data_IF_649665982332
#
_entry.id   IF_649665982332
#
_cell.length_a   1.000
_cell.length_b   1.000
_cell.length_c   1.000
_cell.angle_alpha   90.00
_cell.angle_beta   90.00
_cell.angle_gamma   90.00
#
_symmetry.space_group_name_H-M   'P 1'
#
loop_
_entity.id
_entity.type
_entity.pdbx_description
1 polymer ?
#
# COMPACT_ATOMS: atom_id res chain seq x y z
N UNK A 1 18.53 1.66 -2.48
CA UNK A 1 17.66 0.64 -1.16
C UNK A 1 18.67 1.12 -0.43
N UNK A 2 18.22 1.63 0.83
CA UNK A 2 18.82 2.66 2.02
C UNK A 2 19.40 1.14 2.61
N UNK A 3 21.05 1.24 3.31
CA UNK A 3 21.77 0.43 4.20
C UNK A 3 20.61 -0.60 5.34
N UNK A 4 19.71 0.46 5.59
CA UNK A 4 18.89 -0.47 6.80
C UNK A 4 17.93 -0.97 6.03
N UNK A 5 17.97 -0.72 4.57
CA UNK A 5 16.49 -2.21 4.62
C UNK A 5 17.11 -3.47 4.20
N UNK A 6 18.49 -3.06 4.05
CA UNK A 6 19.28 -4.47 3.52
C UNK A 6 19.68 -5.25 4.80
N UNK A 7 19.73 -4.83 5.73
CA UNK A 7 20.06 -4.96 7.16
C UNK A 7 18.44 -5.72 8.38
N UNK A 8 17.09 -4.98 7.57
CA UNK A 8 15.81 -5.38 7.67
C UNK A 8 15.71 -7.24 7.04
N UNK A 9 15.84 -7.11 5.92
CA UNK A 9 15.97 -8.23 4.88
C UNK A 9 16.94 -8.99 5.71
N UNK A 10 18.10 -8.77 5.47
CA UNK A 10 19.14 -9.90 6.29
C UNK A 10 18.90 -10.22 7.87
N UNK A 11 17.82 -9.51 8.58
CA UNK A 11 17.38 -10.42 9.99
C UNK A 11 16.38 -11.05 9.11
N UNK A 12 15.57 -11.44 8.90
CA UNK A 12 14.89 -11.99 8.23
C UNK A 12 14.70 -13.14 7.55
N UNK A 13 16.18 -13.23 6.72
CA UNK A 13 16.86 -14.36 6.23
C UNK A 13 17.30 -15.02 6.93
N UNK A 14 17.74 -14.60 8.65
CA UNK A 14 18.47 -15.13 9.44
C UNK A 14 17.32 -15.43 10.56
N UNK A 15 16.43 -15.16 10.24
CA UNK A 15 14.99 -15.94 11.74
C UNK A 15 14.88 -17.35 10.72
N UNK A 16 14.13 -16.87 9.41
CA UNK A 16 14.04 -17.96 8.45
C UNK A 16 15.25 -19.18 8.56
N UNK A 17 16.18 -18.75 8.52
CA UNK A 17 17.47 -19.75 8.33
C UNK A 17 17.85 -20.70 9.81
N UNK A 18 17.38 -19.80 11.10
CA UNK A 18 17.89 -20.42 11.92
C UNK A 18 16.35 -21.03 12.56
N UNK A 19 14.91 -21.20 11.72
CA UNK A 19 14.02 -21.44 12.12
C UNK A 19 12.97 -20.97 13.57
N UNK A 20 13.93 -20.05 13.92
CA UNK A 20 13.41 -18.99 14.81
C UNK A 20 11.94 -19.35 15.29
N UNK A 21 11.34 -19.40 16.16
CA UNK A 21 9.34 -19.76 16.74
C UNK A 21 9.49 -18.09 17.48
N UNK A 22 7.59 -17.87 17.51
CA UNK A 22 7.74 -16.52 18.24
C UNK A 22 8.10 -17.16 19.43
N UNK A 23 8.52 -15.98 20.68
CA UNK A 23 8.73 -16.07 21.71
C UNK A 23 10.46 -16.74 21.99
N UNK A 24 11.45 -16.92 20.88
CA UNK A 24 12.75 -17.20 20.73
C UNK A 24 13.84 -16.07 21.40
N UNK A 25 14.45 -15.84 21.73
CA UNK A 25 15.62 -14.67 21.71
C UNK A 25 16.30 -14.27 20.93
N UNK A 26 16.44 -13.66 19.81
CA UNK A 26 17.20 -12.74 18.84
C UNK A 26 18.35 -13.20 19.99
N UNK A 27 19.96 -13.25 19.04
CA UNK A 27 21.13 -12.96 19.14
C UNK A 27 21.21 -11.91 19.67
N UNK A 28 22.53 -11.19 20.82
CA UNK A 28 22.78 -10.08 21.15
C UNK A 28 23.41 -9.26 19.45
N UNK A 29 23.19 -7.82 19.75
CA UNK A 29 23.63 -6.45 18.64
C UNK A 29 24.84 -6.59 18.80
N UNK A 30 25.35 -7.25 19.51
CA UNK A 30 27.38 -7.64 18.93
C UNK A 30 26.73 -9.19 18.00
N UNK A 31 26.88 -10.12 18.23
CA UNK A 31 26.63 -10.89 17.84
C UNK A 31 26.01 -11.04 16.14
N UNK A 32 24.69 -10.19 15.78
CA UNK A 32 24.06 -9.76 14.98
C UNK A 32 25.01 -8.82 13.91
N UNK A 33 25.95 -8.48 14.72
CA UNK A 33 26.56 -7.30 13.72
C UNK A 33 28.05 -7.96 13.00
N UNK A 34 28.33 -9.12 13.90
CA UNK A 34 29.34 -10.20 13.40
C UNK A 34 28.55 -10.89 12.13
N UNK A 35 27.51 -11.60 12.50
CA UNK A 35 26.79 -12.22 11.29
C UNK A 35 26.31 -11.93 10.50
N UNK A 36 25.73 -10.32 10.03
CA UNK A 36 25.64 -9.85 8.90
C UNK A 36 26.30 -8.86 8.36
N UNK A 37 27.58 -8.66 9.11
CA UNK A 37 28.90 -7.98 8.85
C UNK A 37 28.18 -6.29 8.77
N UNK A 38 27.75 -5.55 9.64
CA UNK A 38 27.40 -4.55 9.66
C UNK A 38 27.36 -3.75 10.85
N UNK A 39 27.80 -2.58 10.80
CA UNK A 39 27.45 -1.33 11.35
C UNK A 39 26.97 -1.39 12.89
N UNK A 40 26.90 -1.03 14.15
CA UNK A 40 26.34 -0.95 15.20
C UNK A 40 24.91 0.14 14.85
N UNK A 41 25.14 1.38 13.76
CA UNK A 41 24.32 1.85 13.44
C UNK A 41 23.05 1.48 12.81
N UNK A 42 23.91 0.89 11.91
CA UNK A 42 22.73 0.36 10.70
C UNK A 42 21.88 -0.42 11.05
N UNK A 43 22.84 -1.90 11.99
CA UNK A 43 21.92 -2.59 12.65
C UNK A 43 20.37 -1.67 13.87
N UNK A 44 20.84 -1.41 14.64
CA UNK A 44 20.11 -0.23 15.49
C UNK A 44 18.65 0.00 14.69
N UNK A 45 19.25 1.11 13.49
CA UNK A 45 17.65 1.56 12.61
C UNK A 45 17.57 0.66 12.34
N UNK A 46 17.95 -0.72 11.64
CA UNK A 46 16.99 -1.86 11.43
C UNK A 46 16.10 -2.91 12.89
N UNK A 47 16.81 -2.34 13.53
CA UNK A 47 16.13 -3.64 14.59
C UNK A 47 14.92 -2.61 15.12
N UNK A 48 14.97 -1.07 15.09
CA UNK A 48 13.76 -0.14 15.62
C UNK A 48 12.94 -0.04 14.53
N UNK A 49 13.38 -0.42 13.38
CA UNK A 49 12.06 -0.45 12.09
C UNK A 49 11.22 -2.36 12.14
N UNK A 50 12.09 -3.01 12.50
CA UNK A 50 11.54 -4.36 12.95
C UNK A 50 10.60 -4.26 13.91
N UNK A 51 11.34 -3.58 15.15
CA UNK A 51 10.43 -3.58 16.22
C UNK A 51 9.09 -2.79 15.56
N UNK A 52 9.05 -1.20 15.19
CA UNK A 52 8.00 -0.76 14.89
C UNK A 52 6.97 -1.59 13.89
N UNK A 53 7.44 -2.62 13.58
CA UNK A 53 6.52 -3.49 12.88
C UNK A 53 6.11 -4.69 13.74
N UNK A 54 6.27 -4.35 14.86
CA UNK A 54 5.82 -5.24 15.55
C UNK A 54 6.55 -6.80 15.51
N UNK A 55 7.36 -7.16 14.77
CA UNK A 55 8.38 -8.41 14.52
C UNK A 55 9.30 -8.85 15.51
N UNK A 56 9.85 -7.95 16.38
CA UNK A 56 10.50 -8.30 17.31
C UNK A 56 9.86 -6.83 18.50
N UNK A 57 10.26 -7.52 19.77
CA UNK A 57 9.98 -7.29 21.14
C UNK A 57 11.26 -7.02 21.98
N UNK A 58 11.64 -5.65 22.35
CA UNK A 58 12.46 -5.59 23.27
C UNK A 58 12.19 -5.62 24.76
N UNK A 59 12.90 -6.22 25.97
CA UNK A 59 12.83 -6.14 26.83
C UNK A 59 13.61 -5.97 27.69
N UNK A 60 13.77 -4.83 28.28
CA UNK A 60 15.02 -4.03 29.27
C UNK A 60 15.24 -4.97 30.17
N UNK A 61 16.62 -5.10 29.96
CA UNK A 61 17.73 -5.91 30.73
C UNK A 61 17.98 -7.46 30.50
N UNK A 62 16.72 -7.89 29.57
CA UNK A 62 16.44 -9.52 29.33
C UNK A 62 17.18 -9.39 27.48
N UNK A 63 16.68 -8.62 26.79
CA UNK A 63 16.70 -8.86 25.49
C UNK A 63 15.87 -8.36 24.48
N UNK A 64 16.04 -8.81 23.21
CA UNK A 64 15.14 -8.64 21.97
C UNK A 64 14.15 -10.43 21.68
N UNK A 65 13.35 -10.07 21.42
CA UNK A 65 12.63 -11.72 20.92
C UNK A 65 11.83 -11.62 19.88
N UNK A 66 11.60 -12.21 19.35
CA UNK A 66 10.79 -12.95 18.34
C UNK A 66 8.75 -12.46 18.17
N UNK A 67 8.60 -11.95 18.11
CA UNK A 67 7.05 -11.13 18.57
C UNK A 67 6.09 -11.80 17.90
N UNK A 68 6.32 -11.77 16.16
CA UNK A 68 5.94 -12.16 15.06
C UNK A 68 6.56 -12.69 14.20
N UNK A 69 6.31 -14.25 13.63
CA UNK A 69 7.38 -14.00 12.53
C UNK A 69 6.98 -12.87 11.29
N UNK A 70 8.48 -13.31 11.23
CA UNK A 70 8.80 -12.15 9.42
C UNK A 70 7.45 -12.87 8.45
N UNK A 71 6.83 -11.74 8.65
CA UNK A 71 6.08 -12.21 6.83
C UNK A 71 7.12 -12.39 5.94
N UNK A 72 7.93 -13.24 5.74
CA UNK A 72 8.53 -12.99 4.13
C UNK A 72 7.51 -13.10 3.41
N UNK A 73 6.98 -11.68 3.03
CA UNK A 73 6.16 -11.43 1.95
C UNK A 73 7.02 -12.05 0.79
N UNK A 74 6.60 -13.31 0.34
CA UNK A 74 7.20 -14.24 -1.13
C UNK A 74 6.19 -12.78 -1.73
N UNK A 75 5.34 -12.00 -1.55
CA UNK A 75 4.75 -11.34 -2.17
C UNK A 75 6.09 -9.92 -2.94
N UNK A 76 6.80 -9.77 -1.49
CA UNK A 76 7.69 -8.34 -1.31
C UNK A 76 8.92 -9.12 -2.94
N UNK A 77 9.56 -10.27 -2.28
CA UNK A 77 10.45 -10.81 -3.29
C UNK A 77 10.15 -10.92 -4.77
N UNK A 78 8.92 -11.52 -4.80
CA UNK A 78 8.71 -11.89 -6.31
C UNK A 78 7.77 -11.35 -7.11
N UNK A 79 6.89 -10.36 -6.40
CA UNK A 79 6.02 -9.26 -7.03
C UNK A 79 6.28 -8.04 -6.68
N UNK A 80 6.67 -7.30 -5.99
CA UNK A 80 6.80 -5.79 -5.44
C UNK A 80 7.68 -4.98 -5.87
N UNK A 81 9.12 -6.05 -5.36
CA UNK A 81 10.63 -5.69 -5.64
C UNK A 81 10.60 -5.75 -7.16
N UNK A 82 10.28 -6.99 -8.01
CA UNK A 82 10.57 -7.19 -9.67
C UNK A 82 9.58 -5.83 -10.56
N UNK A 83 8.58 -5.47 -9.99
CA UNK A 83 7.42 -4.37 -10.75
C UNK A 83 8.23 -3.45 -9.94
N UNK A 84 8.86 -2.55 -8.95
CA UNK A 84 8.86 -1.82 -8.82
C UNK A 84 10.27 -0.76 -9.65
N UNK A 85 10.89 -2.01 -9.96
CA UNK A 85 12.11 -1.98 -10.60
C UNK A 85 12.01 -1.80 -11.94
N UNK A 86 10.98 -2.16 -12.12
CA UNK A 86 10.51 -2.04 -13.74
C UNK A 86 9.40 -0.70 -13.86
N UNK A 87 8.81 -0.58 -13.20
CA UNK A 87 8.17 0.89 -13.00
C UNK A 87 9.02 2.20 -12.69
N UNK A 88 10.44 1.86 -12.27
CA UNK A 88 11.13 3.28 -11.76
C UNK A 88 12.39 3.42 -13.07
N UNK A 89 12.16 1.69 -14.07
CA UNK A 89 12.85 1.82 -15.54
C UNK A 89 12.01 2.62 -16.82
N UNK A 90 10.38 2.31 -16.35
CA UNK A 90 9.51 3.09 -17.68
C UNK A 90 8.13 3.05 -16.36
N UNK A 91 7.97 4.62 -16.38
CA UNK A 91 6.66 5.09 -15.55
C UNK A 91 5.42 4.83 -16.22
N UNK A 92 5.16 4.10 -17.21
CA UNK A 92 4.09 3.44 -18.00
C UNK A 92 3.75 2.27 -17.37
N UNK A 93 4.46 1.16 -16.86
CA UNK A 93 4.18 0.32 -16.04
C UNK A 93 3.18 0.51 -15.00
N UNK A 94 3.26 1.60 -14.69
CA UNK A 94 2.37 2.00 -13.39
C UNK A 94 0.92 1.79 -13.74
N UNK A 95 0.37 1.93 -15.20
CA UNK A 95 -1.01 1.92 -16.11
C UNK A 95 -1.16 0.34 -16.09
N UNK A 96 -0.23 -0.24 -15.93
CA UNK A 96 -0.40 -1.99 -16.24
C UNK A 96 -1.48 -2.46 -14.81
N UNK A 97 -0.71 -1.70 -13.69
CA UNK A 97 -0.79 -1.66 -12.18
C UNK A 97 -2.18 -1.56 -11.78
N UNK A 98 -2.72 -0.17 -12.45
CA UNK A 98 -3.76 0.17 -12.74
C UNK A 98 -4.93 -0.72 -13.20
N UNK A 99 -4.77 -1.29 -14.60
CA UNK A 99 -5.66 -2.37 -14.85
C UNK A 99 -5.69 -3.91 -14.36
N UNK A 100 -4.44 -3.70 -13.49
CA UNK A 100 -4.31 -5.08 -12.76
C UNK A 100 -5.40 -5.06 -11.29
N UNK A 101 -5.15 -3.56 -10.82
CA UNK A 101 -6.38 -3.30 -9.54
C UNK A 101 -7.82 -2.93 -10.43
N UNK A 102 -8.15 -2.58 -10.87
CA UNK A 102 -9.38 -2.84 -12.13
C UNK A 102 -10.22 -4.00 -11.79
N UNK A 103 -9.40 -5.55 -12.90
CA UNK A 103 -9.76 -6.20 -12.50
C UNK A 103 -10.04 -7.23 -10.84
N UNK A 104 -8.84 -6.93 -10.00
CA UNK A 104 -8.93 -7.23 -9.02
C UNK A 104 -10.24 -6.88 -8.42
N UNK A 105 -10.09 -5.06 -8.01
CA UNK A 105 -10.99 -4.70 -6.78
C UNK A 105 -12.29 -5.13 -7.65
N UNK A 106 -12.72 -4.83 -9.11
CA UNK A 106 -14.00 -5.32 -9.42
C UNK A 106 -14.64 -6.83 -8.84
N UNK A 107 -13.26 -8.05 -8.76
CA UNK A 107 -13.69 -9.25 -8.77
C UNK A 107 -13.59 -9.50 -7.22
N UNK A 108 -12.88 -8.41 -6.22
CA UNK A 108 -13.18 -8.53 -4.70
C UNK A 108 -14.15 -7.63 -4.20
N UNK A 109 -15.00 -6.50 -4.98
CA UNK A 109 -16.10 -6.36 -4.22
C UNK A 109 -17.35 -7.10 -4.84
N UNK A 110 -17.48 -8.06 -5.84
CA UNK A 110 -18.25 -8.85 -6.44
C UNK A 110 -18.22 -9.64 -5.06
N UNK A 111 -17.76 -10.39 -4.93
CA UNK A 111 -17.33 -11.57 -3.56
C UNK A 111 -17.48 -10.79 -2.53
N UNK A 112 -17.66 -9.31 -1.84
CA UNK A 112 -17.47 -8.63 -0.97
C UNK A 112 -19.04 -8.66 -1.03
N UNK A 113 -20.02 -8.77 -1.88
CA UNK A 113 -21.33 -8.09 -1.88
C UNK A 113 -22.15 -9.79 -1.77
N UNK A 114 -21.17 -10.56 -1.91
CA UNK A 114 -22.18 -12.13 -1.82
C UNK A 114 -21.92 -12.57 0.05
N UNK A 115 -20.57 -11.61 0.34
CA UNK A 115 -20.17 -12.91 1.93
C UNK A 115 -19.45 -12.33 2.32
N UNK A 116 -19.98 -10.74 2.66
CA UNK A 116 -19.43 -9.86 3.92
C UNK A 116 -20.70 -10.18 5.27
N UNK A 117 -19.67 -9.99 6.03
CA UNK A 117 -20.29 -10.45 7.04
C UNK A 117 -20.78 -8.70 7.63
N UNK A 118 -21.55 -8.89 8.97
CA UNK A 118 -21.88 -7.43 9.39
C UNK A 118 -20.70 -6.30 9.85
N UNK A 119 -19.53 -7.21 10.81
CA UNK A 119 -18.40 -6.97 10.51
C UNK A 119 -17.90 -6.56 9.92
N UNK A 120 -17.59 -7.03 8.79
CA UNK A 120 -17.03 -6.68 7.55
C UNK A 120 -17.66 -5.74 6.88
N UNK A 121 -18.91 -4.98 6.75
CA UNK A 121 -19.05 -4.14 6.12
C UNK A 121 -19.22 -2.58 7.40
N UNK A 122 -19.15 -2.93 8.74
CA UNK A 122 -19.00 -2.58 9.61
C UNK A 122 -17.51 -1.45 9.44
N UNK A 123 -16.33 -2.60 9.32
CA UNK A 123 -14.96 -2.31 8.72
C UNK A 123 -14.92 -1.34 7.69
N UNK A 124 -15.80 -1.87 6.79
CA UNK A 124 -15.76 -0.89 5.38
C UNK A 124 -16.61 0.84 5.44
N UNK A 125 -17.41 0.36 6.29
CA UNK A 125 -18.13 2.22 6.58
C UNK A 125 -16.89 3.16 7.69
N UNK A 126 -16.20 2.37 8.50
CA UNK A 126 -15.36 2.57 9.38
C UNK A 126 -13.98 3.49 8.37
N UNK A 127 -13.38 2.85 7.44
CA UNK A 127 -12.59 3.42 6.86
C UNK A 127 -12.97 4.34 5.72
N UNK A 128 -14.30 4.35 5.30
CA UNK A 128 -14.95 5.52 4.37
C UNK A 128 -15.16 6.91 5.22
N UNK A 129 -15.66 6.40 6.24
CA UNK A 129 -15.86 7.69 7.48
C UNK A 129 -14.52 8.30 7.76
N UNK A 130 -13.18 7.50 7.93
CA UNK A 130 -12.03 8.22 7.92
C UNK A 130 -11.57 8.91 6.80
N UNK A 131 -11.89 8.42 5.41
CA UNK A 131 -10.98 9.08 4.50
C UNK A 131 -12.00 10.54 4.55
N UNK A 132 -13.81 10.36 4.72
CA UNK A 132 -14.24 12.24 4.62
C UNK A 132 -13.56 12.91 5.73
N UNK A 133 -13.61 12.29 7.08
CA UNK A 133 -13.04 13.37 7.87
C UNK A 133 -11.43 13.47 8.06
N UNK A 134 -10.43 12.57 7.25
CA UNK A 134 -8.97 13.35 7.16
C UNK A 134 -8.74 14.30 6.44
N UNK A 135 -10.09 14.19 5.02
CA UNK A 135 -10.28 15.36 3.85
C UNK A 135 -10.91 16.32 4.80
N UNK A 136 -12.22 16.87 5.28
CA UNK A 136 -12.43 17.74 5.98
C UNK A 136 -11.35 18.62 6.55
N UNK A 137 -10.42 17.57 7.09
CA UNK A 137 -9.44 18.57 7.99
C UNK A 137 -7.83 18.74 7.01
N UNK A 138 -8.36 18.66 5.35
CA UNK A 138 -7.13 18.41 5.02
C UNK A 138 -5.81 17.68 5.05
N UNK A 139 -5.57 16.39 5.45
CA UNK A 139 -5.11 15.70 5.96
C UNK A 139 -4.54 14.61 4.65
N UNK A 140 -4.02 14.88 3.88
CA UNK A 140 -4.20 14.28 2.54
C UNK A 140 -3.33 12.87 2.34
N UNK A 141 -2.41 13.16 3.21
CA UNK A 141 -1.42 12.21 3.86
C UNK A 141 -2.30 10.93 4.35
N UNK A 142 -3.51 10.91 5.59
CA UNK A 142 -4.47 9.71 5.76
C UNK A 142 -5.56 9.77 5.25
N UNK A 143 -6.46 10.80 4.46
CA UNK A 143 -7.09 10.08 3.89
C UNK A 143 -7.07 9.59 2.68
N UNK A 144 -5.18 9.83 2.49
CA UNK A 144 -5.13 8.51 0.90
C UNK A 144 -4.70 6.91 1.76
N UNK A 145 -4.27 6.79 2.87
CA UNK A 145 -3.61 6.01 3.58
C UNK A 145 -5.34 5.18 3.93
N UNK A 146 -6.48 5.94 4.03
CA UNK A 146 -7.95 5.36 4.83
C UNK A 146 -8.31 4.80 3.35
N UNK A 147 -8.32 5.30 2.33
CA UNK A 147 -8.81 5.17 1.37
C UNK A 147 -8.19 3.42 0.62
N UNK A 148 -6.91 3.64 1.19
CA UNK A 148 -5.84 1.82 0.74
C UNK A 148 -6.39 1.04 1.69
N UNK A 149 -6.93 1.36 3.06
CA UNK A 149 -7.61 0.46 3.42
C UNK A 149 -9.17 0.16 3.55
N UNK A 150 -10.00 1.09 3.11
CA UNK A 150 -11.24 0.97 2.58
C UNK A 150 -11.20 -0.11 1.23
N UNK A 151 -10.21 0.01 0.29
CA UNK A 151 -10.36 -1.18 -0.66
C UNK A 151 -9.69 -2.34 0.02
N UNK A 152 -8.96 -2.26 0.67
CA UNK A 152 -8.45 -3.73 1.10
C UNK A 152 -9.77 -4.06 2.28
N UNK A 153 -10.61 -3.43 2.74
CA UNK A 153 -11.77 -3.96 3.86
C UNK A 153 -12.59 -4.40 3.06
N UNK A 154 -13.12 -4.27 1.83
CA UNK A 154 -13.42 -4.97 0.42
C UNK A 154 -12.53 -6.06 0.39
N UNK A 155 -11.62 -6.12 0.09
CA UNK A 155 -10.86 -7.44 -0.86
C UNK A 155 -10.99 -8.25 0.63
N UNK A 156 -10.76 -8.33 1.74
CA UNK A 156 -11.07 -8.78 2.61
C UNK A 156 -12.41 -9.60 3.38
N UNK A 157 -13.34 -9.00 2.64
CA UNK A 157 -14.67 -8.83 2.97
C UNK A 157 -15.01 -9.95 1.58
N UNK A 158 -14.66 -10.12 0.80
CA UNK A 158 -14.56 -10.86 0.04
C UNK A 158 -14.17 -12.63 0.41
N UNK A 159 -13.74 -12.93 1.67
CA UNK A 159 -13.12 -14.20 2.57
C UNK A 159 -12.69 -14.48 1.09
N UNK A 160 -11.95 -14.65 0.49
CA UNK A 160 -10.89 -15.47 -0.45
C UNK A 160 -9.35 -14.38 -0.06
N UNK A 161 -8.76 -15.78 0.64
CA UNK A 161 -6.81 -14.84 1.31
C UNK A 161 -6.53 -14.93 -0.09
N UNK A 162 -6.62 -15.29 -1.44
CA UNK A 162 -5.76 -15.40 -2.09
C UNK A 162 -5.80 -13.90 -2.94
N UNK A 163 -7.22 -13.47 -2.84
CA UNK A 163 -7.42 -12.02 -3.30
C UNK A 163 -6.97 -11.25 -2.46
N UNK A 164 -6.79 -10.83 -1.43
CA UNK A 164 -6.55 -10.41 0.14
C UNK A 164 -5.10 -10.27 -0.32
N UNK A 165 -3.93 -11.39 -0.01
CA UNK A 165 -2.43 -11.31 -0.38
C UNK A 165 -2.60 -10.49 -1.88
N UNK A 166 -2.94 -10.66 -2.63
CA UNK A 166 -2.90 -9.73 -4.54
C UNK A 166 -2.82 -8.46 -4.11
N UNK A 167 -4.28 -8.02 -3.27
CA UNK A 167 -4.95 -6.90 -3.41
C UNK A 167 -3.33 -6.21 -2.45
N UNK A 168 -3.43 -6.89 -1.27
CA UNK A 168 -1.74 -5.80 -0.37
C UNK A 168 -1.05 -5.71 -1.12
N UNK A 169 -0.21 -6.64 -1.35
CA UNK A 169 0.85 -6.45 -2.34
C UNK A 169 0.50 -5.79 -3.44
N UNK A 170 -0.13 -5.39 -4.32
CA UNK A 170 -0.49 -4.37 -5.50
C UNK A 170 -0.52 -3.18 -4.55
N UNK A 171 -1.36 -3.02 -3.51
CA UNK A 171 -1.26 -1.42 -2.64
C UNK A 171 -0.01 -1.08 -2.43
N UNK A 172 0.59 -1.61 -2.39
CA UNK A 172 2.02 -2.02 -1.50
C UNK A 172 3.08 -1.80 -2.47
N UNK A 173 2.74 -2.00 -4.01
CA UNK A 173 3.69 -1.84 -5.06
C UNK A 173 3.13 -0.13 -5.64
N UNK A 174 1.57 0.55 -5.01
CA UNK A 174 1.16 1.49 -5.40
C UNK A 174 1.50 2.85 -4.33
N UNK A 175 1.88 2.19 -3.49
CA UNK A 175 2.53 3.38 -2.24
C UNK A 175 3.70 3.88 -2.47
N UNK A 176 5.05 2.63 -3.49
CA UNK A 176 5.99 2.78 -3.17
C UNK A 176 6.29 3.94 -4.91
N UNK A 177 5.09 3.51 -5.86
CA UNK A 177 5.60 4.57 -6.80
C UNK A 177 4.46 5.78 -7.46
N UNK A 178 3.37 5.47 -6.53
CA UNK A 178 1.93 6.49 -7.03
C UNK A 178 1.90 8.10 -6.05
N UNK A 179 2.30 7.79 -4.95
CA UNK A 179 2.52 9.05 -3.54
C UNK A 179 1.94 10.19 -4.06
N UNK A 180 2.88 10.81 -5.54
CA UNK A 180 2.40 12.20 -5.80
C UNK A 180 1.37 12.02 -6.60
N UNK A 181 0.93 10.91 -7.66
CA UNK A 181 -0.62 11.42 -8.08
C UNK A 181 -1.79 10.95 -7.43
N UNK A 182 -1.50 10.37 -6.22
CA UNK A 182 -2.35 10.25 -5.13
C UNK A 182 -2.99 11.47 -4.43
N UNK A 183 -1.59 12.39 -4.17
CA UNK A 183 -1.48 13.18 -3.15
C UNK A 183 -2.44 14.35 -3.97
N UNK A 184 -2.29 14.54 -5.02
CA UNK A 184 -3.23 15.30 -6.23
C UNK A 184 -4.25 15.58 -6.59
N UNK A 185 -4.65 13.89 -6.62
CA UNK A 185 -6.60 13.85 -7.06
C UNK A 185 -6.86 13.95 -5.13
N UNK A 186 -6.42 14.28 -4.01
CA UNK A 186 -6.89 14.39 -2.64
C UNK A 186 -6.81 15.78 -2.20
N UNK A 187 -6.17 16.42 -3.16
CA UNK A 187 -5.74 18.14 -3.02
C UNK A 187 -6.58 19.11 -3.61
N UNK A 188 -7.44 18.86 -4.90
CA UNK A 188 -8.34 19.26 -5.98
C UNK A 188 -9.88 18.93 -5.06
N UNK A 189 -10.57 20.14 -4.50
CA UNK A 189 -11.89 19.71 -4.26
C UNK A 189 -12.86 19.23 -4.80
N UNK A 190 -12.90 19.46 -6.20
CA UNK A 190 -14.08 18.88 -6.94
C UNK A 190 -13.59 17.53 -7.49
N UNK A 191 -12.35 16.99 -7.28
CA UNK A 191 -12.21 15.93 -7.57
C UNK A 191 -12.71 14.83 -6.32
N UNK A 192 -12.09 15.43 -5.08
CA UNK A 192 -12.65 14.87 -3.92
C UNK A 192 -14.32 14.21 -3.81
N UNK A 193 -15.02 15.76 -4.65
CA UNK A 193 -16.75 15.21 -4.32
C UNK A 193 -16.93 14.23 -5.37
N UNK A 194 -16.56 13.96 -6.27
CA UNK A 194 -16.90 12.87 -7.47
C UNK A 194 -15.92 11.66 -6.05
N UNK A 195 -14.83 11.48 -5.60
CA UNK A 195 -14.54 10.11 -5.16
C UNK A 195 -15.35 9.89 -4.17
N UNK A 196 -16.09 10.80 -3.12
CA UNK A 196 -16.46 10.39 -2.45
C UNK A 196 -18.10 9.51 -2.57
N UNK A 197 -18.74 10.31 -3.76
CA UNK A 197 -19.66 9.94 -4.16
C UNK A 197 -19.41 8.37 -4.86
N UNK A 198 -18.26 7.87 -5.58
CA UNK A 198 -18.18 6.64 -6.40
C UNK A 198 -17.99 5.66 -4.46
N UNK A 199 -17.15 6.08 -3.56
CA UNK A 199 -16.75 4.79 -2.71
C UNK A 199 -18.06 4.68 -2.25
N UNK A 200 -18.97 5.92 -1.73
CA UNK A 200 -20.66 5.86 -1.02
C UNK A 200 -21.10 4.99 -1.95
N UNK A 201 -20.81 4.58 -3.58
CA UNK A 201 -21.87 3.98 -4.22
C UNK A 201 -21.33 2.37 -4.21
N UNK A 202 -19.80 1.80 -3.82
CA UNK A 202 -19.27 0.87 -3.90
C UNK A 202 -19.89 0.12 -2.56
N UNK A 203 -20.08 1.01 -1.50
CA UNK A 203 -20.37 0.78 -0.22
C UNK A 203 -21.99 0.29 -0.19
N UNK A 204 -22.58 0.92 -0.62
CA UNK A 204 -23.86 1.13 -0.78
C UNK A 204 -23.98 -0.31 -1.37
N UNK A 205 -23.48 -0.62 -2.39
CA UNK A 205 -24.35 -1.57 -3.08
C UNK A 205 -23.24 -3.23 -2.42
N UNK A 206 -22.32 -2.80 -1.71
CA UNK A 206 -22.26 -4.05 -1.20
C UNK A 206 -23.08 -4.35 0.17
N UNK A 207 -23.65 -3.20 0.82
CA UNK A 207 -24.31 -3.20 2.00
C UNK A 207 -26.19 -4.12 1.52
N UNK A 208 -25.96 -3.09 -0.01
CA UNK A 208 -27.27 -3.55 -0.65
C UNK A 208 -27.39 -5.12 -0.52
N UNK A 209 -25.99 -5.96 -0.79
CA UNK A 209 -25.61 -7.58 -1.43
C UNK A 209 -26.32 -7.64 -2.68
N UNK A 210 -25.79 -6.45 -3.23
CA UNK A 210 -25.63 -6.68 -4.96
C UNK A 210 -24.00 -6.59 -5.63
N UNK A 211 -24.04 -7.47 -6.34
CA UNK A 211 -22.87 -8.07 -6.93
C UNK A 211 -22.29 -7.66 -8.20
N UNK A 212 -23.19 -7.58 -8.86
CA UNK A 212 -23.11 -6.42 -10.19
C UNK A 212 -23.23 -5.20 -10.02
N UNK A 213 -23.41 -4.48 -9.14
CA UNK A 213 -23.88 -3.14 -9.08
C UNK A 213 -21.84 -2.92 -8.12
N UNK A 214 -22.18 -3.65 -7.30
CA UNK A 214 -20.47 -3.47 -6.43
C UNK A 214 -19.38 -3.95 -7.22
N UNK A 215 -19.41 -4.65 -8.26
CA UNK A 215 -18.23 -4.31 -9.29
C UNK A 215 -18.48 -3.45 -10.42
N UNK A 216 -19.72 -2.96 -11.02
CA UNK A 216 -19.82 -1.65 -11.89
C UNK A 216 -19.03 -0.46 -11.25
N UNK A 217 -19.53 -0.55 -9.74
CA UNK A 217 -18.99 1.18 -9.12
C UNK A 217 -17.93 1.05 -8.87
N UNK A 218 -17.36 -0.19 -8.59
CA UNK A 218 -15.98 0.04 -7.91
C UNK A 218 -15.27 0.00 -9.69
N UNK A 219 -15.40 -0.90 -10.95
CA UNK A 219 -14.79 -0.40 -12.42
C UNK A 219 -14.77 1.06 -12.60
N UNK A 220 -16.29 1.60 -12.69
CA UNK A 220 -16.30 2.93 -12.23
C UNK A 220 -15.27 4.29 -11.60
N UNK A 221 -15.12 3.71 -10.00
CA UNK A 221 -14.21 4.42 -9.85
C UNK A 221 -12.73 4.49 -10.34
N UNK A 222 -11.86 3.31 -10.64
CA UNK A 222 -11.32 2.64 -10.85
C UNK A 222 -11.00 3.91 -12.46
N UNK A 223 -11.66 2.98 -12.95
CA UNK A 223 -11.99 3.41 -14.04
C UNK A 223 -11.67 5.29 -14.33
N UNK A 224 -12.16 6.35 -13.59
CA UNK A 224 -12.16 7.64 -12.55
C UNK A 224 -10.32 7.65 -12.19
N UNK A 225 -9.98 7.08 -11.43
CA UNK A 225 -8.94 7.44 -11.21
C UNK A 225 -7.55 7.12 -12.40
N UNK A 226 -8.07 6.20 -13.34
CA UNK A 226 -6.88 6.03 -14.48
C UNK A 226 -6.51 7.01 -15.35
N UNK A 227 -7.96 7.70 -15.47
CA UNK A 227 -8.61 8.83 -16.61
C UNK A 227 -7.44 10.32 -15.76
N UNK A 228 -8.09 10.66 -14.13
CA UNK A 228 -7.23 11.12 -13.62
C UNK A 228 -6.02 11.38 -13.62
N UNK A 229 -5.38 10.48 -13.15
CA UNK A 229 -3.72 9.94 -13.57
C UNK A 229 -2.91 10.01 -14.86
N UNK A 230 -3.72 10.11 -15.88
CA UNK A 230 -3.61 10.16 -17.19
C UNK A 230 -3.31 12.06 -17.58
N UNK A 231 -5.02 12.36 -17.27
CA UNK A 231 -4.56 13.37 -16.88
C UNK A 231 -3.61 14.68 -16.63
N UNK A 232 -2.75 13.76 -15.44
CA UNK A 232 -2.17 15.09 -14.35
C UNK A 232 -0.96 14.50 -15.31
N UNK A 233 -0.76 13.53 -15.59
CA UNK A 233 0.60 13.15 -16.34
C UNK A 233 0.82 14.12 -17.63
N UNK A 234 -0.01 14.22 -18.27
CA UNK A 234 -0.15 15.23 -19.42
C UNK A 234 0.52 16.35 -19.44
N UNK A 235 -0.72 17.42 -18.74
CA UNK A 235 -0.14 18.58 -17.56
C UNK A 235 1.02 18.53 -17.64
N UNK A 236 1.58 17.90 -16.61
CA UNK A 236 3.19 17.83 -16.36
C UNK A 236 4.00 17.42 -17.33
N UNK A 237 4.19 17.02 -18.15
CA UNK A 237 4.47 16.78 -19.69
C UNK A 237 4.72 18.17 -20.46
N UNK A 238 3.47 18.62 -20.41
CA UNK A 238 2.96 19.43 -21.10
C UNK A 238 3.68 21.50 -20.40
N UNK A 239 3.75 21.01 -19.45
CA UNK A 239 4.55 22.13 -18.39
C UNK A 239 6.16 22.03 -18.50
N UNK A 240 6.35 20.47 -18.27
CA UNK A 240 8.05 20.51 -18.71
C UNK A 240 8.56 20.88 -19.78
N UNK A 241 7.66 20.59 -20.73
CA UNK A 241 8.23 21.11 -22.53
C UNK A 241 8.13 22.65 -22.46
N UNK A 242 7.01 23.43 -21.96
CA UNK A 242 6.47 24.73 -22.16
C UNK A 242 8.09 25.31 -21.13
N UNK A 243 8.70 25.09 -19.85
CA UNK A 243 9.50 25.52 -18.95
C UNK A 243 11.08 25.03 -20.18
N UNK A 244 11.31 24.44 -20.90
CA UNK A 244 12.15 23.98 -21.85
C UNK A 244 12.26 25.05 -22.76
N UNK A 245 10.50 25.72 -23.37
CA UNK A 245 10.97 26.74 -24.54
C UNK A 245 11.88 28.31 -23.97
N UNK A 246 11.25 28.14 -22.90
CA UNK A 246 11.75 29.50 -21.94
C UNK A 246 13.06 29.81 -21.99
N UNK A 247 14.01 28.50 -21.63
CA UNK A 247 15.14 28.82 -21.21
C UNK A 247 15.79 29.31 -22.47
N UNK A 248 15.26 28.19 -23.88
CA UNK A 248 15.95 28.93 -25.43
C UNK A 248 15.82 30.17 -25.49
N UNK A 249 14.76 30.99 -25.77
CA UNK A 249 14.55 32.38 -25.28
C UNK A 249 15.41 33.43 -25.18
N UNK A 250 15.78 32.89 -23.76
CA UNK A 250 17.29 33.77 -22.97
C UNK A 250 18.77 33.26 -23.16
N UNK A 251 18.92 32.14 -24.03
CA UNK A 251 19.90 31.76 -24.36
C UNK A 251 20.64 32.44 -26.22
#
# INVERSE_FOLDING_TARGET
>A
MKIADRVVQSLYDLIEKQSMQVGDRLPSERQLCEQLSVSRSSLREALQKVSSQGVIASRVGVGTYLAKRPQSDWSDQFIIQPLSDLIDQDPLYRFDVQEARLILEGGTAWYAAQRSTEEDRAKIHHYYDQVLHFQSIGDADKASASDANFHLAIAEASHNIVLTQMMRSLFDLLQYNVVLGRKKIYTDAHQFGQLHLQHFQVMDAIDKQDPELARSSVCEHIGFIIQQVRAIDEAEARLKRSSRLKRIDLS
#
